data_IF_915429880449
#
_entry.id   IF_915429880449
#
_cell.length_a   1.000
_cell.length_b   1.000
_cell.length_c   1.000
_cell.angle_alpha   90.00
_cell.angle_beta   90.00
_cell.angle_gamma   90.00
#
_symmetry.space_group_name_H-M   'P 1'
#
loop_
_entity.id
_entity.type
_entity.pdbx_description
1 polymer ?
#
# COMPACT_ATOMS: atom_id res chain seq x y z
N UNK A 1 17.69 -17.41 -8.19
CA UNK A 1 16.32 -16.83 -7.69
C UNK A 1 17.19 -15.79 -6.49
N UNK A 2 16.17 -14.40 -6.60
CA UNK A 2 17.62 -13.61 -5.95
C UNK A 2 16.49 -13.01 -4.71
N UNK A 3 17.05 -13.89 -3.40
CA UNK A 3 17.02 -14.31 -2.31
C UNK A 3 17.13 -13.17 -1.80
N UNK A 4 17.61 -11.89 -1.76
CA UNK A 4 18.06 -10.75 -1.18
C UNK A 4 16.81 -10.10 -1.29
N UNK A 5 15.54 -9.87 -2.40
CA UNK A 5 14.64 -9.62 -2.56
C UNK A 5 13.50 -9.85 -0.63
N UNK A 6 14.35 -10.71 0.79
CA UNK A 6 13.02 -11.28 1.54
C UNK A 6 13.14 -9.98 2.41
N UNK A 7 14.67 -9.82 2.50
CA UNK A 7 14.84 -8.08 3.05
C UNK A 7 13.79 -6.87 2.41
N UNK A 8 13.49 -6.73 1.18
CA UNK A 8 12.63 -5.64 0.59
C UNK A 8 11.75 -6.09 0.64
N UNK A 9 10.97 -7.49 0.46
CA UNK A 9 9.53 -8.05 0.85
C UNK A 9 9.10 -7.77 2.44
N UNK A 10 10.22 -8.23 3.31
CA UNK A 10 9.97 -7.80 4.83
C UNK A 10 9.61 -6.40 5.12
N UNK A 11 10.52 -5.57 4.55
CA UNK A 11 9.95 -4.35 4.73
C UNK A 11 8.27 -3.81 4.00
N UNK A 12 8.45 -3.93 2.99
CA UNK A 12 6.76 -3.60 2.45
C UNK A 12 5.92 -4.55 3.54
N UNK A 13 5.88 -5.73 4.09
CA UNK A 13 5.22 -6.09 5.18
C UNK A 13 5.02 -5.65 6.12
N UNK A 14 6.41 -4.82 6.96
CA UNK A 14 5.90 -4.03 7.90
C UNK A 14 4.98 -2.82 7.61
N UNK A 15 5.22 -2.46 6.71
CA UNK A 15 4.63 -1.46 6.28
C UNK A 15 2.91 -1.95 6.07
N UNK A 16 2.66 -2.75 5.40
CA UNK A 16 0.97 -3.03 5.09
C UNK A 16 0.86 -3.83 6.35
N UNK A 17 1.21 -3.68 7.40
CA UNK A 17 0.87 -4.43 9.22
C UNK A 17 0.11 -2.87 9.56
N UNK A 18 0.60 -1.59 8.71
CA UNK A 18 0.36 -0.26 9.20
C UNK A 18 -0.96 0.41 8.72
N UNK A 19 -2.05 0.59 9.07
CA UNK A 19 -2.97 1.23 8.23
C UNK A 19 -2.72 2.55 7.69
N UNK A 20 -2.74 3.02 6.49
CA UNK A 20 -2.39 4.20 5.90
C UNK A 20 -1.59 4.18 5.17
N UNK A 21 -0.18 2.98 5.51
CA UNK A 21 0.70 2.75 4.59
C UNK A 21 1.02 1.46 3.81
N UNK A 22 1.01 1.60 2.51
CA UNK A 22 1.27 1.06 1.57
C UNK A 22 2.37 0.40 1.11
N UNK A 23 2.79 -1.14 1.14
CA UNK A 23 3.51 -1.54 0.75
C UNK A 23 4.39 -1.84 -1.05
N UNK A 24 3.21 -0.80 -1.77
CA UNK A 24 3.55 0.00 -2.57
C UNK A 24 4.32 0.63 -2.83
N UNK A 25 4.32 1.87 -1.40
CA UNK A 25 4.78 3.04 -1.24
C UNK A 25 6.48 2.34 -0.76
N UNK A 26 6.64 1.39 -0.14
CA UNK A 26 8.05 0.77 0.15
C UNK A 26 8.70 0.08 -0.93
N UNK A 27 7.87 -0.47 -1.98
CA UNK A 27 8.37 -0.97 -3.05
C UNK A 27 9.16 0.44 -3.68
N UNK A 28 8.67 1.69 -3.56
CA UNK A 28 9.24 2.84 -4.57
C UNK A 28 10.39 3.16 -3.89
N UNK A 29 10.04 3.11 -2.18
CA UNK A 29 11.21 3.68 -1.58
C UNK A 29 12.82 2.56 -1.98
N UNK A 30 12.12 1.50 -2.18
CA UNK A 30 13.61 -0.09 -2.15
C UNK A 30 13.74 0.22 -3.66
N UNK A 31 13.25 1.30 -4.65
CA UNK A 31 13.67 1.07 -6.15
C UNK A 31 13.41 -0.20 -6.89
N UNK A 32 12.13 -1.17 -6.33
CA UNK A 32 11.81 -2.31 -6.94
C UNK A 32 10.40 -2.24 -7.34
N UNK A 33 10.22 -0.80 -7.58
CA UNK A 33 8.43 -1.14 -7.67
C UNK A 33 8.29 -1.13 -9.11
N UNK A 34 8.62 -0.48 -9.74
CA UNK A 34 8.79 -0.92 -11.64
C UNK A 34 9.17 -2.51 -11.46
N UNK A 35 10.37 -3.23 -11.20
CA UNK A 35 10.64 -4.15 -11.25
C UNK A 35 9.33 -5.31 -10.54
N UNK A 36 8.70 -4.89 -9.69
CA UNK A 36 7.39 -5.45 -8.95
C UNK A 36 6.30 -5.60 -9.94
N UNK A 37 6.24 -4.39 -10.71
CA UNK A 37 5.00 -4.42 -11.62
C UNK A 37 5.14 -5.40 -12.92
N UNK A 38 6.53 -5.32 -13.14
CA UNK A 38 6.81 -5.92 -14.32
C UNK A 38 7.15 -7.29 -13.97
N UNK A 39 7.10 -7.57 -12.90
CA UNK A 39 7.09 -9.25 -12.67
C UNK A 39 5.44 -9.82 -12.17
N UNK A 40 4.70 -8.98 -11.89
CA UNK A 40 3.39 -9.11 -11.35
C UNK A 40 2.63 -9.51 -12.94
N UNK A 41 3.08 -8.57 -13.67
CA UNK A 41 2.08 -8.53 -15.15
C UNK A 41 2.81 -9.28 -16.04
N UNK A 42 4.16 -10.02 -15.91
CA UNK A 42 4.46 -11.33 -16.69
C UNK A 42 4.49 -12.60 -15.94
N UNK A 43 3.87 -12.82 -14.77
CA UNK A 43 3.20 -13.83 -14.38
C UNK A 43 2.66 -15.16 -14.85
N UNK A 44 1.54 -14.53 -15.73
CA UNK A 44 1.23 -15.12 -17.00
C UNK A 44 2.11 -15.35 -18.53
N UNK A 45 3.20 -14.79 -18.07
CA UNK A 45 4.20 -14.71 -19.61
C UNK A 45 4.77 -16.30 -19.81
N UNK A 46 5.41 -16.72 -21.19
CA UNK A 46 6.43 -17.14 -21.45
C UNK A 46 7.63 -17.69 -20.22
N UNK A 47 7.83 -16.39 -20.09
CA UNK A 47 9.27 -16.24 -18.91
C UNK A 47 8.54 -16.43 -17.39
N UNK A 48 7.69 -16.38 -17.30
CA UNK A 48 6.96 -16.38 -15.78
C UNK A 48 7.82 -16.69 -14.50
N UNK A 49 8.69 -17.49 -14.74
CA UNK A 49 9.90 -18.79 -14.02
C UNK A 49 10.74 -17.48 -13.34
N UNK A 50 11.02 -16.68 -14.35
CA UNK A 50 11.77 -15.60 -14.31
C UNK A 50 11.16 -14.50 -13.21
N UNK A 51 10.08 -13.97 -13.27
CA UNK A 51 9.22 -13.47 -12.37
C UNK A 51 8.99 -14.15 -11.26
N UNK A 52 8.59 -15.58 -10.99
CA UNK A 52 8.75 -15.97 -9.87
C UNK A 52 9.78 -15.90 -8.91
N UNK A 53 11.32 -16.08 -9.64
CA UNK A 53 12.75 -15.92 -8.83
C UNK A 53 12.87 -14.53 -8.86
N UNK A 54 11.73 -13.71 -8.47
CA UNK A 54 12.23 -12.28 -7.85
C UNK A 54 10.31 -12.12 -6.90
N UNK A 55 10.04 -12.98 -7.02
CA UNK A 55 8.32 -12.73 -6.72
C UNK A 55 8.14 -13.39 -4.99
N UNK A 56 8.74 -14.51 -5.74
CA UNK A 56 8.36 -15.84 -4.31
C UNK A 56 9.73 -15.12 -3.05
N UNK A 57 10.82 -14.48 -3.42
CA UNK A 57 11.93 -14.18 -2.35
C UNK A 57 10.87 -12.95 -1.56
N UNK A 58 10.04 -11.93 -1.91
CA UNK A 58 9.36 -10.70 -1.96
C UNK A 58 8.19 -11.13 -1.04
N UNK A 59 7.76 -12.05 -1.60
CA UNK A 59 6.59 -13.08 -0.95
C UNK A 59 6.77 -13.16 0.58
N UNK A 60 8.10 -14.33 0.40
CA UNK A 60 8.69 -14.87 1.96
C UNK A 60 8.85 -13.59 2.79
N UNK A 61 9.41 -13.03 2.61
CA UNK A 61 10.16 -11.71 3.30
C UNK A 61 8.28 -11.18 3.88
N UNK A 62 7.78 -10.84 2.85
CA UNK A 62 6.41 -10.42 3.21
C UNK A 62 5.70 -10.87 4.39
N UNK A 63 5.55 -12.27 4.00
CA UNK A 63 4.81 -13.42 5.37
C UNK A 63 5.44 -13.70 6.51
N UNK A 64 7.24 -13.26 6.43
CA UNK A 64 8.36 -13.66 7.50
C UNK A 64 7.97 -11.85 8.27
N UNK A 65 7.87 -10.67 7.53
CA UNK A 65 7.05 -9.84 8.43
C UNK A 65 5.73 -9.42 9.12
N UNK A 66 4.78 -10.32 8.30
CA UNK A 66 3.46 -10.83 9.47
C UNK A 66 3.68 -11.63 10.40
N UNK A 67 4.21 -13.30 10.31
CA UNK A 67 4.58 -13.55 10.91
C UNK A 67 5.32 -13.39 12.67
N UNK A 68 6.92 -12.61 12.12
CA UNK A 68 7.09 -12.09 13.40
C UNK A 68 6.76 -10.75 14.01
N UNK A 69 6.30 -9.94 13.57
CA UNK A 69 6.20 -8.46 13.75
C UNK A 69 4.83 -8.06 14.05
N UNK A 70 3.77 -8.67 13.18
CA UNK A 70 2.42 -8.58 13.72
C UNK A 70 2.34 -8.46 14.94
N UNK A 71 2.36 -9.02 16.14
CA UNK A 71 2.25 -9.11 16.88
C UNK A 71 3.01 -7.73 17.86
N UNK A 72 4.07 -7.38 17.39
CA UNK A 72 4.74 -6.37 17.88
C UNK A 72 4.12 -5.09 17.36
N UNK A 73 4.08 -4.59 16.31
CA UNK A 73 3.30 -4.02 15.19
C UNK A 73 1.82 -3.30 16.25
N UNK A 74 0.86 -4.42 16.50
CA UNK A 74 -0.08 -4.30 16.95
C UNK A 74 -0.06 -4.21 18.37
N UNK A 75 1.25 -4.29 19.57
CA UNK A 75 1.55 -3.94 20.39
C UNK A 75 1.64 -2.44 20.86
N UNK A 76 2.60 -1.88 19.85
CA UNK A 76 3.16 -0.40 19.28
C UNK A 76 1.66 0.20 19.40
N UNK A 77 0.84 -0.24 18.05
CA UNK A 77 -0.10 0.26 18.23
C UNK A 77 -1.25 0.78 18.80
N UNK A 78 -1.22 0.12 20.15
CA UNK A 78 -2.56 -0.30 21.12
C UNK A 78 -1.98 0.82 22.08
N UNK A 79 -0.20 0.61 22.76
CA UNK A 79 0.23 0.89 23.48
C UNK A 79 1.38 2.68 23.07
N UNK A 80 1.21 2.61 22.06
CA UNK A 80 2.57 4.06 21.61
C UNK A 80 2.10 4.29 20.40
N UNK A 81 0.67 4.48 19.93
CA UNK A 81 0.24 4.98 18.59
C UNK A 81 0.40 5.74 18.15
N UNK A 82 0.72 7.13 19.08
CA UNK A 82 1.36 8.47 18.41
C UNK A 82 3.10 8.23 17.86
N UNK A 83 3.49 8.05 18.73
CA UNK A 83 4.76 7.59 18.18
C UNK A 83 5.19 6.92 16.88
N UNK A 84 4.30 6.03 16.78
CA UNK A 84 4.17 4.85 16.03
C UNK A 84 3.59 5.59 14.52
N UNK A 85 2.86 6.29 14.90
CA UNK A 85 2.19 6.95 13.57
C UNK A 85 3.46 7.82 13.21
N UNK A 86 4.25 8.70 13.81
CA UNK A 86 4.81 9.91 13.76
C UNK A 86 6.10 9.03 12.84
N UNK A 87 6.29 7.95 12.86
CA UNK A 87 7.07 6.87 12.69
C UNK A 87 7.07 6.68 11.16
N UNK A 88 5.92 6.54 10.50
CA UNK A 88 5.44 5.76 9.31
C UNK A 88 5.14 7.58 8.62
N UNK A 89 4.99 8.54 9.49
CA UNK A 89 5.22 9.97 8.88
C UNK A 89 6.18 10.15 7.79
N UNK A 90 6.94 9.72 8.78
CA UNK A 90 8.48 10.65 8.54
C UNK A 90 9.04 9.68 7.68
N UNK A 91 8.45 8.53 7.66
CA UNK A 91 8.55 7.84 6.20
C UNK A 91 7.91 8.08 5.07
N UNK A 92 6.84 8.25 5.13
CA UNK A 92 6.03 8.87 3.64
C UNK A 92 6.56 10.62 3.29
N UNK A 93 6.67 10.97 4.31
CA UNK A 93 7.59 12.68 3.74
C UNK A 93 8.90 12.41 3.27
N UNK A 94 9.93 11.53 3.87
CA UNK A 94 10.76 11.30 3.07
C UNK A 94 10.88 11.17 1.83
N UNK A 95 9.78 10.31 1.35
CA UNK A 95 9.69 9.45 0.11
C UNK A 95 9.28 10.63 -0.74
N UNK A 96 8.55 11.55 -0.36
CA UNK A 96 8.12 12.35 -1.29
C UNK A 96 9.18 13.28 -2.27
N UNK A 97 10.70 13.91 -1.95
CA UNK A 97 11.28 14.08 -2.46
C UNK A 97 12.16 13.48 -3.62
N UNK A 98 12.14 12.03 -3.49
CA UNK A 98 12.95 10.84 -4.44
C UNK A 98 12.16 10.57 -5.65
N UNK A 99 10.49 10.73 -5.09
CA UNK A 99 9.24 10.86 -6.31
C UNK A 99 9.61 11.94 -7.05
N UNK A 100 9.56 13.02 -6.35
CA UNK A 100 9.20 14.46 -7.09
C UNK A 100 10.90 14.29 -8.26
N UNK A 101 11.85 13.82 -7.47
CA UNK A 101 13.07 13.42 -8.72
C UNK A 101 13.02 12.55 -10.23
N UNK A 102 12.38 11.43 -9.32
CA UNK A 102 11.80 10.03 -10.73
C UNK A 102 10.97 10.75 -11.99
N UNK A 103 10.38 11.73 -11.28
CA UNK A 103 9.19 12.50 -12.11
C UNK A 103 10.20 12.78 -12.97
N UNK A 104 11.20 13.90 -12.45
CA UNK A 104 11.99 15.06 -12.78
C UNK A 104 10.76 16.22 -12.81
N UNK A 105 10.26 16.14 -11.87
CA UNK A 105 8.80 17.05 -11.65
C UNK A 105 9.33 18.78 -11.94
N UNK A 106 10.43 19.13 -11.52
CA UNK A 106 10.77 20.54 -11.43
C UNK A 106 10.76 20.98 -13.12
N UNK A 107 11.33 20.00 -14.16
CA UNK A 107 11.63 20.18 -14.99
C UNK A 107 10.20 20.07 -15.71
N UNK A 108 9.22 18.98 -15.39
CA UNK A 108 7.80 18.10 -16.62
C UNK A 108 6.55 18.50 -16.15
N UNK A 109 7.07 18.78 -14.52
CA UNK A 109 5.21 19.39 -14.10
C UNK A 109 4.79 20.81 -14.65
N UNK A 110 3.70 20.70 -15.12
CA UNK A 110 2.62 21.64 -15.25
C UNK A 110 1.49 22.13 -14.63
N UNK A 111 0.73 22.97 -14.84
CA UNK A 111 -0.56 23.48 -14.43
C UNK A 111 -1.54 22.21 -14.25
N UNK A 112 -1.51 21.07 -15.44
CA UNK A 112 -2.34 20.43 -15.11
C UNK A 112 -1.99 18.92 -14.38
N UNK A 113 -0.61 18.70 -14.13
CA UNK A 113 -0.31 17.74 -13.73
C UNK A 113 -0.05 18.50 -11.82
N UNK A 114 -0.14 19.66 -11.35
CA UNK A 114 -0.59 19.95 -10.38
C UNK A 114 -2.10 19.99 -9.78
N UNK A 115 -2.98 20.25 -10.69
CA UNK A 115 -4.19 19.68 -10.59
C UNK A 115 -4.40 18.36 -10.48
N UNK A 116 -3.92 17.37 -11.24
CA UNK A 116 -4.00 15.95 -10.72
C UNK A 116 -3.36 15.50 -9.84
N UNK A 117 -2.29 16.07 -8.98
CA UNK A 117 -1.58 15.81 -7.89
C UNK A 117 -2.45 16.07 -7.12
N UNK A 118 -3.25 17.25 -7.13
CA UNK A 118 -4.27 17.86 -5.94
C UNK A 118 -5.41 17.32 -5.52
N UNK A 119 -5.90 16.77 -6.95
CA UNK A 119 -7.13 15.92 -7.10
C UNK A 119 -7.00 14.70 -6.28
N UNK A 120 -5.61 13.86 -6.81
CA UNK A 120 -5.55 12.87 -6.45
C UNK A 120 -5.34 13.05 -4.10
N UNK A 121 -4.56 13.79 -4.26
CA UNK A 121 -4.20 14.34 -2.48
C UNK A 121 -5.47 14.49 -2.03
N UNK A 122 -6.51 14.81 -2.45
CA UNK A 122 -7.68 15.26 -2.12
C UNK A 122 -8.87 14.10 -1.80
N UNK A 123 -8.56 13.14 -2.97
CA UNK A 123 -9.49 11.78 -2.77
C UNK A 123 -9.06 11.03 -1.66
N UNK A 124 -7.42 11.02 -1.47
CA UNK A 124 -7.12 10.08 -0.25
C UNK A 124 -7.35 10.73 0.75
N UNK A 125 -6.98 11.82 1.16
CA UNK A 125 -7.00 12.81 2.34
C UNK A 125 -8.71 12.37 2.87
N UNK A 126 -9.61 12.70 1.86
CA UNK A 126 -10.97 12.92 2.12
C UNK A 126 -11.25 11.18 3.23
N UNK A 127 -10.98 10.53 2.38
CA UNK A 127 -11.15 8.88 3.12
C UNK A 127 -10.38 8.74 4.37
N UNK A 128 -10.02 9.83 4.80
CA UNK A 128 -9.64 9.67 6.53
C UNK A 128 -10.65 9.87 7.22
N UNK A 129 -11.51 10.93 6.63
CA UNK A 129 -12.94 11.31 7.42
C UNK A 129 -13.91 10.11 6.84
N UNK A 130 -14.14 9.13 6.30
CA UNK A 130 -15.10 8.36 5.98
C UNK A 130 -14.87 7.45 7.33
N UNK A 131 -15.58 7.46 8.60
CA UNK A 131 -16.03 6.62 9.21
C UNK A 131 -16.71 4.92 8.99
N UNK A 132 -15.96 4.12 8.01
CA UNK A 132 -16.51 2.78 7.79
C UNK A 132 -17.09 2.35 8.75
N UNK A 133 -18.63 2.24 8.69
CA UNK A 133 -19.78 1.27 9.79
C UNK A 133 -19.54 0.32 9.73
N UNK A 134 -19.02 -0.21 10.50
CA UNK A 134 -18.21 -1.59 10.86
C UNK A 134 -19.79 -2.56 11.36
N UNK A 135 -20.45 -1.95 10.95
CA UNK A 135 -21.81 -2.82 10.97
C UNK A 135 -22.50 -3.67 10.05
N UNK A 136 -21.86 -3.33 8.80
CA UNK A 136 -22.17 -4.36 7.59
C UNK A 136 -22.02 -5.58 7.97
N UNK A 137 -23.28 -6.34 8.04
CA UNK A 137 -23.16 -7.93 8.66
C UNK A 137 -22.08 -8.64 7.76
N UNK A 138 -21.13 -9.68 7.51
CA UNK A 138 -20.52 -10.13 6.79
C UNK A 138 -21.23 -10.98 5.92
N UNK A 139 -20.64 -11.02 4.59
CA UNK A 139 -21.84 -12.36 3.44
C UNK A 139 -21.55 -13.05 3.93
N UNK A 140 -21.96 -14.27 4.31
CA UNK A 140 -21.80 -15.79 4.27
C UNK A 140 -21.79 -16.72 3.45
N UNK A 141 -23.06 -16.41 1.99
CA UNK A 141 -23.77 -17.37 1.29
C UNK A 141 -22.88 -16.63 -0.16
N UNK A 142 -22.51 -17.47 -0.78
CA UNK A 142 -21.88 -17.18 -2.30
C UNK A 142 -23.40 -17.29 -2.87
N UNK A 143 -23.82 -15.85 -3.39
CA UNK A 143 -25.09 -16.20 -4.65
C UNK A 143 -23.83 -15.45 -5.97
N UNK A 144 -25.00 -15.16 -7.16
CA UNK A 144 -24.13 -15.09 -8.26
C UNK A 144 -23.88 -13.49 -8.08
N UNK A 145 -24.91 -12.56 -7.46
CA UNK A 145 -25.13 -11.17 -7.58
C UNK A 145 -23.59 -10.64 -6.02
N UNK A 146 -23.68 -11.50 -5.43
CA UNK A 146 -22.46 -11.53 -4.00
C UNK A 146 -21.03 -12.03 -4.51
N UNK A 147 -21.42 -12.94 -5.55
CA UNK A 147 -19.87 -13.35 -6.26
C UNK A 147 -18.71 -12.56 -7.12
N UNK A 148 -20.28 -11.63 -7.88
CA UNK A 148 -19.66 -10.62 -9.02
C UNK A 148 -18.96 -10.01 -8.02
N UNK A 149 -19.52 -9.22 -7.07
CA UNK A 149 -19.41 -8.02 -5.83
C UNK A 149 -18.29 -8.33 -4.93
N UNK A 150 -17.81 -9.30 -4.77
CA UNK A 150 -16.79 -9.90 -3.92
C UNK A 150 -15.69 -9.87 -4.96
N UNK A 151 -15.56 -10.35 -6.11
CA UNK A 151 -15.00 -10.31 -7.38
C UNK A 151 -14.51 -9.08 -7.76
N UNK A 152 -14.93 -8.35 -7.85
CA UNK A 152 -14.69 -6.73 -8.26
C UNK A 152 -14.33 -5.77 -7.04
N UNK A 153 -14.28 -6.28 -5.50
CA UNK A 153 -13.89 -5.85 -4.72
C UNK A 153 -12.60 -6.05 -4.31
N UNK A 154 -12.46 -7.46 -4.36
CA UNK A 154 -11.10 -8.34 -4.39
C UNK A 154 -10.05 -7.19 -5.40
N UNK A 155 -10.47 -7.24 -6.69
CA UNK A 155 -10.18 -6.74 -8.04
C UNK A 155 -9.61 -4.98 -7.35
N UNK A 156 -10.24 -4.70 -6.99
CA UNK A 156 -10.24 -2.97 -6.77
C UNK A 156 -9.30 -2.90 -4.81
N UNK A 157 -9.29 -4.02 -4.63
CA UNK A 157 -7.93 -3.90 -3.28
C UNK A 157 -6.90 -4.21 -3.85
N UNK A 158 -6.90 -5.23 -4.88
CA UNK A 158 -5.47 -5.65 -5.28
C UNK A 158 -4.89 -4.04 -6.07
N UNK A 159 -5.95 -3.15 -7.09
CA UNK A 159 -5.24 -1.87 -7.93
C UNK A 159 -4.75 -1.12 -6.28
N UNK A 160 -5.16 -1.01 -5.54
CA UNK A 160 -4.92 -0.19 -4.37
C UNK A 160 -3.57 -0.09 -3.76
N UNK A 161 -3.63 -1.53 -3.57
CA UNK A 161 -2.44 -2.29 -3.29
C UNK A 161 -1.07 -1.81 -4.08
N UNK A 162 -1.21 -2.08 -5.55
CA UNK A 162 -0.20 -1.66 -6.48
C UNK A 162 -0.11 -0.16 -6.01
N UNK A 163 -0.81 0.61 -5.88
CA UNK A 163 -0.78 1.87 -5.91
C UNK A 163 -0.04 2.69 -4.83
N UNK A 164 1.07 3.44 -4.78
CA UNK A 164 1.89 3.69 -3.47
C UNK A 164 0.65 5.16 -2.79
N UNK A 165 0.53 4.81 -1.53
CA UNK A 165 -0.02 6.10 -0.70
C UNK A 165 -1.80 5.22 -0.52
N UNK A 166 -2.22 4.05 -1.01
CA UNK A 166 -3.38 3.08 -0.66
C UNK A 166 -3.29 1.62 -0.57
N UNK A 167 -3.80 1.65 0.82
CA UNK A 167 -4.23 0.36 1.62
C UNK A 167 -5.66 -0.85 1.14
N UNK A 168 -5.11 -1.52 0.27
CA UNK A 168 -6.15 -2.53 -0.07
C UNK A 168 -7.42 -3.02 0.78
N UNK A 169 -6.87 -3.04 2.32
CA UNK A 169 -7.58 -3.18 3.28
C UNK A 169 -8.60 -1.86 3.29
N UNK A 170 -7.89 -1.01 3.15
CA UNK A 170 -9.08 0.32 3.76
C UNK A 170 -9.94 0.54 2.54
N UNK A 171 -9.52 -0.03 1.33
CA UNK A 171 -10.42 0.02 0.11
C UNK A 171 -11.71 -1.18 0.53
N UNK A 172 -11.50 -2.17 0.78
CA UNK A 172 -12.67 -3.10 1.28
C UNK A 172 -13.21 -2.80 2.39
N UNK A 173 -12.51 -2.13 3.48
CA UNK A 173 -13.55 -0.96 4.69
C UNK A 173 -14.44 0.04 3.46
N UNK A 174 -14.11 0.95 2.80
CA UNK A 174 -15.00 1.67 2.19
C UNK A 174 -15.95 1.00 1.71
N UNK A 175 -15.89 -0.21 0.80
CA UNK A 175 -16.79 -0.78 0.20
C UNK A 175 -17.57 -1.69 1.06
N UNK A 176 -17.68 -1.84 2.49
CA UNK A 176 -18.30 -2.71 3.33
C UNK A 176 -17.80 -3.81 3.23
N UNK A 177 -16.64 -4.50 2.35
CA UNK A 177 -16.36 -6.07 2.39
C UNK A 177 -15.46 -6.68 2.80
N UNK A 178 -14.87 -5.66 3.77
CA UNK A 178 -13.53 -5.75 4.95
C UNK A 178 -14.11 -7.11 5.71
N UNK A 179 -15.31 -6.53 6.76
CA UNK A 179 -16.20 -8.12 7.30
C UNK A 179 -15.96 -9.38 6.74
N UNK A 180 -16.72 -9.61 5.57
CA UNK A 180 -16.71 -10.58 4.32
C UNK A 180 -15.12 -11.28 4.65
N UNK A 181 -14.61 -10.55 4.34
CA UNK A 181 -13.33 -11.15 3.59
C UNK A 181 -12.40 -12.09 5.05
N UNK A 182 -12.64 -10.93 6.04
CA UNK A 182 -12.00 -11.38 7.52
C UNK A 182 -12.76 -12.80 7.89
N UNK A 183 -14.16 -12.61 7.72
CA UNK A 183 -14.80 -13.34 8.19
C UNK A 183 -14.61 -15.16 7.50
N UNK A 184 -14.12 -14.69 5.87
CA UNK A 184 -14.16 -16.08 5.24
C UNK A 184 -13.11 -16.78 5.41
N UNK A 185 -11.96 -16.03 6.02
CA UNK A 185 -10.52 -16.59 6.28
C UNK A 185 -10.60 -16.92 7.49
N UNK A 186 -11.48 -16.47 8.81
CA UNK A 186 -11.56 -16.67 9.92
C UNK A 186 -12.33 -18.57 10.02
N UNK A 187 -13.56 -18.60 9.13
CA UNK A 187 -14.17 -19.53 9.31
C UNK A 187 -13.77 -20.28 8.10
N UNK A 188 -13.05 -20.52 7.62
CA UNK A 188 -12.29 -21.33 6.26
C UNK A 188 -12.92 -21.40 5.20
N UNK A 189 -14.37 -20.15 4.67
CA UNK A 189 -15.31 -20.31 4.00
C UNK A 189 -14.04 -20.17 2.46
N UNK A 190 -14.05 -21.54 1.78
CA UNK A 190 -13.44 -21.39 0.68
C UNK A 190 -13.81 -20.71 -0.84
N UNK A 191 -15.26 -20.92 -0.76
CA UNK A 191 -16.19 -20.09 -1.96
C UNK A 191 -16.09 -18.47 -2.13
N UNK A 192 -15.81 -18.36 -0.81
CA UNK A 192 -15.67 -16.86 -0.73
C UNK A 192 -14.19 -16.45 -0.93
N UNK A 193 -13.46 -17.22 -0.25
CA UNK A 193 -11.98 -16.89 -0.21
C UNK A 193 -11.76 -17.20 -1.89
N UNK A 194 -11.90 -17.92 -2.13
CA UNK A 194 -11.65 -18.35 -3.65
C UNK A 194 -12.19 -17.02 -4.97
N UNK A 195 -13.34 -16.75 -4.91
CA UNK A 195 -13.95 -15.73 -5.41
C UNK A 195 -13.35 -13.86 -5.36
N UNK A 196 -13.34 -13.81 -3.62
CA UNK A 196 -12.39 -12.82 -3.86
C UNK A 196 -10.81 -12.80 -3.82
N UNK A 197 -10.05 -14.08 -4.09
CA UNK A 197 -8.72 -14.10 -4.39
C UNK A 197 -8.87 -14.28 -6.02
N UNK A 198 -9.26 -14.32 -6.38
CA UNK A 198 -9.59 -14.60 -8.17
C UNK A 198 -9.68 -13.11 -8.53
N UNK A 199 -10.45 -12.54 -7.85
CA UNK A 199 -10.83 -10.84 -8.11
C UNK A 199 -9.09 -10.56 -7.99
N UNK A 200 -8.61 -10.47 -7.04
CA UNK A 200 -7.08 -10.11 -6.33
C UNK A 200 -6.28 -10.37 -7.33
N UNK A 201 -6.35 -11.78 -7.49
CA UNK A 201 -5.43 -12.45 -8.46
C UNK A 201 -5.54 -11.71 -10.55
N UNK A 202 -6.95 -11.50 -10.58
CA UNK A 202 -6.96 -10.70 -11.71
C UNK A 202 -6.52 -9.22 -12.01
N UNK A 203 -6.87 -8.93 -10.93
CA UNK A 203 -7.05 -7.56 -10.67
C UNK A 203 -5.23 -6.98 -10.68
N UNK A 204 -4.40 -7.68 -10.03
CA UNK A 204 -3.00 -7.87 -9.96
C UNK A 204 -2.42 -7.41 -11.46
N UNK A 205 -2.70 -8.61 -11.82
CA UNK A 205 -2.32 -8.87 -13.46
C UNK A 205 -2.87 -7.65 -14.23
N UNK A 206 -4.28 -7.36 -14.49
CA UNK A 206 -4.46 -6.30 -15.47
C UNK A 206 -4.09 -4.98 -14.65
N UNK A 207 -3.87 -4.93 -13.60
CA UNK A 207 -4.07 -3.29 -13.08
C UNK A 207 -2.39 -3.23 -13.05
N UNK A 208 -1.44 -4.04 -12.38
CA UNK A 208 0.25 -4.27 -13.13
C UNK A 208 0.35 -3.58 -14.39
N UNK A 209 -0.24 -4.24 -15.47
CA UNK A 209 -0.06 -3.98 -16.65
C UNK A 209 -0.40 -2.51 -16.61
N UNK A 210 -1.64 -2.00 -16.33
CA UNK A 210 -2.50 -0.79 -16.84
C UNK A 210 -1.72 0.33 -16.06
N UNK A 211 -0.81 0.37 -14.84
CA UNK A 211 -0.02 0.94 -14.32
C UNK A 211 1.19 1.15 -15.34
N UNK A 212 2.07 0.30 -15.24
CA UNK A 212 3.17 -0.34 -16.40
C UNK A 212 2.91 0.68 -17.81
N UNK A 213 2.23 0.72 -18.37
CA UNK A 213 1.68 1.09 -19.89
C UNK A 213 1.12 2.52 -19.18
N UNK A 214 1.02 3.48 -18.19
CA UNK A 214 1.07 4.56 -17.85
C UNK A 214 1.76 4.96 -17.24
N UNK A 215 2.65 4.63 -17.19
CA UNK A 215 4.64 5.08 -16.39
C UNK A 215 5.00 4.95 -17.72
N UNK A 216 5.04 4.39 -18.41
CA UNK A 216 5.79 4.07 -20.06
C UNK A 216 5.30 5.43 -20.98
N UNK A 217 3.80 5.40 -21.00
CA UNK A 217 3.30 6.64 -21.64
C UNK A 217 2.85 8.04 -21.46
N UNK A 218 2.78 7.72 -20.04
CA UNK A 218 2.61 9.31 -19.51
C UNK A 218 3.32 9.02 -17.98
N UNK A 219 4.53 9.25 -17.89
CA UNK A 219 5.27 9.33 -16.69
C UNK A 219 4.71 10.41 -15.82
N UNK A 220 4.99 11.70 -16.68
CA UNK A 220 5.00 12.47 -15.39
C UNK A 220 3.43 12.61 -14.65
N UNK A 221 2.35 12.66 -16.08
CA UNK A 221 0.92 12.53 -15.10
C UNK A 221 0.79 11.53 -14.49
N UNK A 222 1.08 10.53 -14.64
CA UNK A 222 1.24 8.85 -13.40
C UNK A 222 1.73 9.34 -11.99
N UNK A 223 3.34 10.22 -12.65
CA UNK A 223 4.04 10.59 -11.08
C UNK A 223 3.35 11.75 -10.55
N UNK A 224 2.36 12.27 -10.74
CA UNK A 224 1.83 13.09 -10.38
C UNK A 224 0.36 12.64 -9.68
N UNK A 225 0.04 11.84 -10.11
CA UNK A 225 -1.22 10.97 -9.46
C UNK A 225 -0.16 10.60 -7.95
N UNK A 226 0.36 9.51 -8.40
CA UNK A 226 1.23 8.90 -7.32
C UNK A 226 1.38 9.69 -6.24
N UNK A 227 2.33 10.75 -6.44
CA UNK A 227 3.00 11.89 -5.49
C UNK A 227 1.40 12.54 -4.57
N UNK A 228 0.08 13.08 -5.72
CA UNK A 228 -0.77 13.25 -4.95
C UNK A 228 -1.36 12.13 -3.87
N UNK A 229 -1.41 10.75 -4.23
CA UNK A 229 -1.78 9.98 -3.72
C UNK A 229 -1.71 9.86 -2.35
N UNK A 230 -0.06 9.98 -2.55
CA UNK A 230 1.21 9.58 -1.27
C UNK A 230 0.77 11.47 -0.06
N UNK A 231 0.67 12.26 -0.62
CA UNK A 231 0.50 13.32 0.13
C UNK A 231 -0.96 12.87 0.75
N UNK A 232 -1.68 12.64 -0.02
CA UNK A 232 -3.14 12.55 0.80
C UNK A 232 -3.25 11.23 1.84
N UNK A 233 -2.25 10.29 1.87
CA UNK A 233 -1.98 9.35 2.50
C UNK A 233 -1.20 10.23 4.42
N UNK A 234 -0.94 11.32 3.94
CA UNK A 234 -0.36 11.92 5.16
C UNK A 234 -1.37 12.06 6.04
N UNK A 235 -2.61 13.10 5.30
CA UNK A 235 -3.84 12.71 6.00
C UNK A 235 -4.56 12.05 6.93
N UNK A 236 -4.12 10.50 6.54
CA UNK A 236 -4.91 9.18 7.11
C UNK A 236 -4.03 8.68 8.37
N UNK A 237 -2.53 8.96 8.10
CA UNK A 237 -1.63 8.46 8.72
C UNK A 237 -0.99 9.85 10.22
N UNK A 238 -1.35 10.61 10.02
CA UNK A 238 -1.43 12.04 10.78
C UNK A 238 -2.36 11.78 12.79
N UNK A 239 -1.79 11.37 13.03
CA UNK A 239 -2.32 10.77 14.47
C UNK A 239 -3.50 12.02 15.60
N UNK A 240 -2.65 13.38 14.91
CA UNK A 240 -2.74 14.54 15.39
C UNK A 240 -1.56 14.97 16.40
N UNK A 241 -1.64 16.42 17.05
CA UNK A 241 -0.53 16.63 17.81
C UNK A 241 -0.39 15.78 18.90
N UNK A 242 0.39 15.64 19.50
CA UNK A 242 0.76 14.67 20.55
C UNK A 242 0.66 15.59 22.12
N UNK A 243 -0.37 15.47 23.32
CA UNK A 243 -0.36 16.56 24.40
C UNK A 243 0.42 16.20 25.20
N UNK A 244 1.00 15.02 25.63
CA UNK A 244 1.90 14.80 26.74
C UNK A 244 3.31 15.07 26.29
N UNK A 245 4.21 15.12 26.97
CA UNK A 245 5.68 15.70 27.19
C UNK A 245 6.77 14.20 26.82
N UNK A 246 6.25 13.06 27.50
CA UNK A 246 6.71 11.92 26.59
C UNK A 246 6.26 12.08 25.15
N UNK A 247 5.32 11.78 25.05
CA UNK A 247 4.85 11.73 23.74
C UNK A 247 4.62 12.32 22.54
N UNK A 248 5.44 13.57 23.08
CA UNK A 248 5.90 14.29 22.07
C UNK A 248 7.47 13.98 21.64
N UNK A 249 7.97 14.00 23.12
CA UNK A 249 9.66 13.83 22.66
C UNK A 249 9.61 12.46 21.87
N UNK A 250 9.06 11.60 22.00
CA UNK A 250 9.41 10.04 21.55
C UNK A 250 8.51 9.87 20.20
N UNK A 251 7.22 10.49 20.33
CA UNK A 251 6.88 11.22 18.34
C UNK A 251 8.34 12.31 17.59
N UNK A 252 8.69 12.57 18.13
CA UNK A 252 9.47 13.44 17.04
C UNK A 252 11.03 12.78 17.06
N UNK A 253 11.36 11.92 17.87
CA UNK A 253 12.49 11.12 17.60
C UNK A 253 11.75 10.03 16.60
N UNK A 254 11.09 8.90 16.65
CA UNK A 254 10.30 8.31 16.08
C UNK A 254 9.95 9.12 14.54
N UNK A 255 9.54 10.18 14.28
CA UNK A 255 9.78 10.95 13.30
C UNK A 255 11.10 10.69 12.58
N UNK A 256 11.79 11.05 12.97
CA UNK A 256 13.46 11.90 12.59
C UNK A 256 13.76 10.45 12.45
N UNK A 257 13.57 9.36 12.82
CA UNK A 257 14.04 7.89 12.64
C UNK A 257 13.71 7.05 11.22
N UNK A 258 11.75 7.47 11.02
CA UNK A 258 11.47 7.02 10.00
C UNK A 258 12.14 8.18 8.88
N UNK A 259 11.87 9.46 8.61
CA UNK A 259 13.00 9.83 8.02
C UNK A 259 14.12 9.69 7.38
N UNK A 260 14.80 9.14 8.57
CA UNK A 260 16.22 8.82 8.46
C UNK A 260 16.44 7.76 7.46
N UNK A 261 15.76 6.54 7.95
CA UNK A 261 15.57 5.92 7.05
C UNK A 261 15.27 5.25 5.56
N UNK A 262 14.61 6.52 4.95
CA UNK A 262 14.30 6.87 3.76
C UNK A 262 15.58 7.00 3.18
N UNK A 263 16.22 8.27 3.77
CA UNK A 263 17.13 9.24 3.59
C UNK A 263 18.44 8.31 3.63
N UNK A 264 18.55 7.11 4.08
CA UNK A 264 19.34 6.14 3.74
C UNK A 264 19.64 4.79 3.02
N UNK A 265 18.49 4.65 2.73
CA UNK A 265 17.94 3.77 1.38
C UNK A 265 18.20 4.67 0.22
N UNK A 266 17.89 5.45 0.20
CA UNK A 266 17.22 6.66 -1.05
C UNK A 266 18.61 7.12 -1.62
N UNK A 267 19.59 6.85 -1.23
CA UNK A 267 21.37 7.11 -1.80
C UNK A 267 22.01 6.37 -2.40
N UNK A 268 21.43 5.39 -2.46
CA UNK A 268 22.29 4.21 -3.06
C UNK A 268 21.16 3.59 -4.19
#
# INVERSE_FOLDING_TARGET
MEWRNIYRGFCMGVSDLIPGVSGGTIAVVLGIYEQLLAAISGFFSREWKKHLAFLIPLAAGVAAAFLTLSHVIKYLLANHYEPTQFFFLGLIISILPMLMREADAKATFKGGHIVLLIIAAILVAITAFFKPDKAADPITTLTILNAIGLFFAGWMASMAMLLPGISGSFILLIIGVYPTAINALTTLNLPLIAVIGAGVMVGFVVSSKGISFLLDRYKSMTFAAIIGLVIGSIVIVFPGIPTGGISIVSSIITFILGFAVVTYFGKK
#
